data_IF_982317367201
#
_entry.id   IF_982317367201
#
_cell.length_a   1.000
_cell.length_b   1.000
_cell.length_c   1.000
_cell.angle_alpha   90.00
_cell.angle_beta   90.00
_cell.angle_gamma   90.00
#
_symmetry.space_group_name_H-M   'P 1'
#
loop_
_entity.id
_entity.type
_entity.pdbx_description
1 polymer ?
#
# COMPACT_ATOMS: atom_id res chain seq x y z
N UNK A 1 8.48 6.28 14.37
CA UNK A 1 7.71 6.68 13.76
C UNK A 1 7.19 7.82 14.28
N UNK A 2 6.66 8.58 12.56
CA UNK A 2 6.02 10.09 13.03
C UNK A 2 4.56 10.26 13.79
N UNK A 3 4.40 11.04 14.82
CA UNK A 3 3.06 11.36 15.16
C UNK A 3 2.03 11.69 14.06
N UNK A 4 0.73 11.00 13.74
CA UNK A 4 0.08 11.04 13.05
C UNK A 4 -0.17 10.44 11.40
N UNK A 5 0.82 9.70 11.36
CA UNK A 5 0.48 8.38 10.59
C UNK A 5 -0.50 7.02 10.69
N UNK A 6 -1.04 6.59 9.64
CA UNK A 6 -2.17 6.03 9.67
C UNK A 6 -1.64 4.67 9.31
N UNK A 7 -0.18 4.33 9.36
CA UNK A 7 0.22 2.70 8.98
C UNK A 7 1.10 2.45 10.13
N UNK A 8 1.05 2.10 11.18
CA UNK A 8 1.46 1.66 12.12
C UNK A 8 1.49 -0.24 12.38
N UNK A 9 0.62 -0.76 11.56
CA UNK A 9 1.06 -2.02 12.06
C UNK A 9 1.76 -2.95 10.67
N UNK A 10 2.26 -2.23 9.88
CA UNK A 10 3.02 -3.30 8.68
C UNK A 10 1.53 -3.74 7.93
N UNK A 11 0.45 -4.40 8.66
CA UNK A 11 -0.24 -5.00 8.39
C UNK A 11 -1.68 -4.37 8.06
N UNK A 12 -1.92 -3.37 7.49
CA UNK A 12 -2.74 -2.60 7.11
C UNK A 12 -2.87 -3.18 5.71
N UNK A 13 -2.15 -3.82 5.61
CA UNK A 13 -1.75 -4.44 4.50
C UNK A 13 -1.25 -6.08 5.09
N UNK A 14 0.16 -6.56 4.45
CA UNK A 14 0.34 -7.71 4.18
C UNK A 14 0.20 -8.99 5.68
N UNK A 15 -0.78 -10.30 5.77
CA UNK A 15 -1.91 -10.91 7.07
C UNK A 15 -0.16 -12.23 7.16
N UNK A 16 0.51 -11.97 7.26
CA UNK A 16 1.45 -12.76 7.71
C UNK A 16 2.86 -12.66 7.88
N UNK A 17 3.76 -12.62 8.35
CA UNK A 17 5.45 -12.36 8.60
C UNK A 17 5.84 -13.02 7.23
N UNK A 18 6.67 -11.90 6.76
CA UNK A 18 8.17 -12.43 5.57
C UNK A 18 9.32 -11.86 6.25
N UNK A 19 10.38 -12.30 6.90
CA UNK A 19 11.84 -12.17 7.45
C UNK A 19 12.62 -11.52 6.21
N UNK A 20 12.88 -10.54 6.01
CA UNK A 20 13.96 -9.82 5.54
C UNK A 20 14.66 -8.89 6.04
N UNK A 21 15.57 -8.30 6.36
CA UNK A 21 16.44 -7.20 6.98
C UNK A 21 16.50 -6.63 6.35
N UNK A 22 15.99 -5.03 6.53
CA UNK A 22 16.89 -4.04 5.86
C UNK A 22 16.27 -3.02 4.62
N UNK A 23 15.24 -3.70 3.81
CA UNK A 23 14.15 -3.59 2.97
C UNK A 23 12.99 -3.43 3.56
N UNK A 24 12.82 -3.61 4.89
CA UNK A 24 11.13 -4.14 5.04
C UNK A 24 10.02 -3.36 4.79
N UNK A 25 10.65 -2.14 4.97
CA UNK A 25 8.89 -0.94 4.99
C UNK A 25 8.27 -1.24 3.76
N UNK A 26 9.35 -1.29 2.75
CA UNK A 26 8.12 -1.46 1.63
C UNK A 26 7.41 -2.69 1.13
N UNK A 27 8.44 -4.01 1.44
CA UNK A 27 7.27 -5.71 1.63
C UNK A 27 6.76 -5.85 1.84
N UNK A 28 6.66 -5.43 3.33
CA UNK A 28 6.01 -6.06 4.55
C UNK A 28 4.32 -5.43 4.44
N UNK A 29 4.11 -4.57 3.29
CA UNK A 29 3.14 -3.82 3.92
C UNK A 29 1.75 -4.28 2.19
N UNK A 30 1.06 -5.57 2.37
CA UNK A 30 0.09 -5.86 1.05
C UNK A 30 -0.65 -6.66 0.98
N UNK A 31 -1.90 -6.62 2.06
CA UNK A 31 -2.92 -7.59 1.03
C UNK A 31 -4.28 -6.88 0.54
N UNK A 32 -4.40 -5.75 1.26
CA UNK A 32 -5.66 -4.94 0.25
C UNK A 32 -5.57 -5.48 -1.08
N UNK A 33 -4.26 -5.34 -1.43
CA UNK A 33 -3.85 -5.96 -2.88
C UNK A 33 -3.94 -7.45 -3.45
N UNK A 34 -3.55 -8.46 -1.98
CA UNK A 34 -3.77 -9.58 -2.49
C UNK A 34 -5.89 -10.49 -1.90
N UNK A 35 -5.96 -9.11 -1.43
CA UNK A 35 -7.90 -9.60 -1.05
C UNK A 35 -8.86 -8.53 -2.33
N UNK A 36 -7.93 -8.15 -2.98
CA UNK A 36 -8.44 -7.34 -4.01
C UNK A 36 -8.22 -8.45 -5.72
N UNK A 37 -6.88 -8.76 -5.81
CA UNK A 37 -6.29 -9.40 -6.87
C UNK A 37 -5.59 -10.63 -6.38
N UNK A 38 -5.39 -11.41 -7.18
CA UNK A 38 -4.22 -12.29 -6.87
C UNK A 38 -2.84 -11.69 -7.28
N UNK A 39 -2.59 -11.06 -8.00
CA UNK A 39 -1.10 -10.12 -8.54
C UNK A 39 -1.01 -8.78 -8.66
N UNK A 40 0.28 -8.52 -8.22
CA UNK A 40 0.53 -6.82 -8.56
C UNK A 40 1.81 -6.67 -8.71
N UNK A 41 1.59 -5.85 -9.79
CA UNK A 41 3.16 -4.83 -9.49
C UNK A 41 3.45 -3.83 -9.54
N UNK A 42 3.96 -2.91 -8.50
CA UNK A 42 4.46 -1.62 -7.97
C UNK A 42 5.61 -1.33 -8.32
N UNK A 43 5.75 0.48 -9.45
CA UNK A 43 6.60 1.40 -9.58
C UNK A 43 6.76 2.11 -8.88
N UNK A 44 7.75 2.74 -8.10
CA UNK A 44 8.38 3.57 -7.58
C UNK A 44 9.54 4.40 -8.18
N UNK A 45 9.33 5.57 -7.77
CA UNK A 45 10.44 6.54 -8.16
C UNK A 45 10.71 7.46 -7.22
N UNK A 46 12.34 7.59 -7.11
CA UNK A 46 12.73 8.71 -5.48
C UNK A 46 13.79 9.12 -5.75
N UNK A 47 14.52 10.10 -6.35
CA UNK A 47 15.64 10.92 -6.43
C UNK A 47 16.57 10.26 -7.61
N UNK A 48 15.75 10.15 -8.67
CA UNK A 48 16.42 8.99 -9.71
C UNK A 48 16.03 7.80 -9.69
N UNK A 49 16.26 7.09 -8.76
CA UNK A 49 16.06 5.65 -8.90
C UNK A 49 14.82 5.34 -8.94
N UNK A 50 14.88 4.21 -9.93
CA UNK A 50 13.59 3.68 -10.54
C UNK A 50 13.76 2.66 -9.46
N UNK A 51 12.26 1.50 -9.10
CA UNK A 51 12.67 0.41 -8.43
C UNK A 51 11.12 -0.37 -8.87
N UNK A 52 11.21 -1.31 -9.40
CA UNK A 52 9.57 -2.21 -9.75
C UNK A 52 9.90 -3.19 -8.45
N UNK A 53 8.83 -3.67 -8.00
CA UNK A 53 7.99 -4.62 -7.18
C UNK A 53 7.01 -5.27 -7.66
N UNK A 54 7.15 -6.58 -7.80
CA UNK A 54 6.29 -7.52 -8.35
C UNK A 54 5.92 -8.70 -7.55
N UNK A 55 4.93 -8.80 -6.77
CA UNK A 55 4.19 -9.88 -6.30
C UNK A 55 3.34 -11.30 -7.01
N UNK A 56 3.43 -11.77 -7.88
CA UNK A 56 2.63 -12.50 -8.30
C UNK A 56 2.46 -13.96 -7.78
N UNK A 57 1.13 -14.35 -7.39
CA UNK A 57 0.69 -15.94 -6.36
C UNK A 57 1.02 -16.41 -7.79
N UNK A 58 -0.04 -16.24 -9.11
CA UNK A 58 0.10 -17.27 -9.96
C UNK A 58 1.55 -18.02 -10.63
N UNK A 59 2.51 -16.46 -10.27
CA UNK A 59 3.96 -17.22 -10.72
C UNK A 59 4.37 -18.01 -9.12
N UNK A 60 4.05 -18.22 -7.73
CA UNK A 60 4.38 -19.02 -7.10
C UNK A 60 3.22 -20.70 -6.96
N UNK A 61 2.18 -20.35 -7.52
CA UNK A 61 1.42 -22.11 -7.91
C UNK A 61 2.05 -22.36 -9.33
N UNK A 62 2.44 -21.87 -10.09
CA UNK A 62 2.79 -22.21 -11.86
C UNK A 62 4.22 -23.11 -11.24
N UNK A 63 5.49 -22.69 -10.16
CA UNK A 63 6.13 -23.27 -9.87
C UNK A 63 6.30 -24.27 -8.48
N UNK A 64 5.15 -23.84 -8.20
CA UNK A 64 4.73 -24.92 -6.58
C UNK A 64 5.84 -24.29 -5.82
N UNK A 65 5.87 -22.72 -5.47
CA UNK A 65 7.00 -22.31 -4.85
C UNK A 65 6.43 -22.73 -3.18
N UNK A 66 7.08 -23.19 -2.19
CA UNK A 66 5.92 -23.17 -0.59
C UNK A 66 6.26 -21.94 -0.03
N UNK A 67 7.64 -20.88 -0.41
CA UNK A 67 7.73 -19.99 0.05
C UNK A 67 6.82 -18.11 -0.65
N UNK A 68 7.06 -17.02 -0.24
CA UNK A 68 6.92 -16.33 -0.73
C UNK A 68 8.58 -15.59 -1.72
N UNK A 69 8.15 -15.95 -2.48
CA UNK A 69 9.18 -15.04 -3.34
C UNK A 69 8.70 -13.08 -3.81
N UNK A 70 9.44 -12.29 -3.78
CA UNK A 70 9.19 -11.28 -4.34
C UNK A 70 10.27 -10.93 -5.18
N UNK A 71 10.05 -10.64 -6.24
CA UNK A 71 10.42 -9.67 -7.51
C UNK A 71 10.96 -8.55 -7.10
N UNK A 72 12.59 -8.08 -7.28
CA UNK A 72 12.88 -6.38 -7.22
C UNK A 72 13.64 -6.33 -8.68
N UNK A 73 13.69 -5.49 -8.88
CA UNK A 73 14.22 -4.53 -9.96
C UNK A 73 15.02 -3.17 -9.64
N UNK A 74 16.10 -3.06 -9.49
CA UNK A 74 16.15 -1.77 -9.08
C UNK A 74 17.20 -0.94 -10.81
N UNK A 75 16.86 0.11 -11.24
CA UNK A 75 17.38 0.63 -12.06
C UNK A 75 18.51 0.81 -12.17
N UNK A 76 19.53 1.18 -11.18
CA UNK A 76 20.85 1.34 -11.01
C UNK A 76 22.02 0.11 -11.07
N UNK A 77 20.92 -1.10 -10.00
CA UNK A 77 21.94 -2.29 -10.34
C UNK A 77 20.90 -3.10 -10.55
N UNK A 78 21.06 -4.42 -11.36
CA UNK A 78 20.40 -5.66 -11.45
C UNK A 78 20.73 -6.71 -10.31
N UNK A 79 20.67 -6.53 -9.65
CA UNK A 79 20.42 -7.52 -8.45
C UNK A 79 19.26 -7.99 -8.11
N UNK A 80 18.59 -9.60 -9.02
CA UNK A 80 17.88 -10.18 -8.19
C UNK A 80 18.16 -10.62 -6.71
N UNK A 81 17.25 -10.21 -5.83
CA UNK A 81 17.37 -10.21 -4.21
C UNK A 81 16.20 -11.07 -3.77
N UNK A 82 16.69 -12.56 -4.81
CA UNK A 82 15.83 -14.00 -4.40
C UNK A 82 16.97 -14.31 -3.62
N UNK A 83 16.84 -14.52 -2.11
CA UNK A 83 17.46 -14.95 -1.06
C UNK A 83 16.78 -16.43 -0.87
N UNK A 84 17.36 -17.28 -1.51
CA UNK A 84 16.93 -18.67 -2.35
C UNK A 84 18.73 -18.93 -2.49
N UNK A 85 19.58 -19.90 -1.25
CA UNK A 85 20.14 -20.97 -1.91
C UNK A 85 19.43 -22.38 -1.42
N UNK A 86 19.70 -22.12 -2.75
CA UNK A 86 18.62 -23.28 -3.47
C UNK A 86 19.92 -23.89 -4.27
N UNK A 87 20.26 -25.47 -3.48
CA UNK A 87 21.73 -25.73 -4.33
C UNK A 87 21.42 -25.92 -5.49
N UNK A 88 22.58 -25.41 -6.63
CA UNK A 88 22.91 -25.02 -7.77
C UNK A 88 22.51 -24.26 -8.99
N UNK A 89 22.38 -22.83 -7.94
CA UNK A 89 22.74 -21.38 -8.71
C UNK A 89 21.48 -20.08 -9.03
N UNK A 90 22.40 -19.14 -8.71
CA UNK A 90 21.65 -17.69 -8.97
C UNK A 90 20.94 -17.68 -10.22
N UNK A 91 19.93 -18.63 -10.95
CA UNK A 91 19.35 -17.79 -11.83
C UNK A 91 18.78 -16.46 -11.92
N UNK A 92 19.65 -15.37 -12.18
CA UNK A 92 19.52 -14.05 -12.88
C UNK A 92 18.47 -14.47 -13.90
N UNK A 93 17.34 -13.53 -14.26
CA UNK A 93 16.71 -14.19 -15.15
C UNK A 93 17.53 -12.84 -16.42
N UNK A 94 18.16 -13.63 -17.56
CA UNK A 94 18.67 -12.90 -18.56
C UNK A 94 17.71 -12.62 -19.77
N UNK A 95 18.26 -11.59 -19.43
CA UNK A 95 16.74 -10.39 -20.53
C UNK A 95 17.77 -10.95 -22.52
N UNK A 96 17.45 -12.16 -22.84
CA UNK A 96 17.85 -12.12 -24.35
C UNK A 96 16.72 -11.12 -25.06
N UNK A 97 17.02 -10.63 -26.32
CA UNK A 97 16.30 -9.91 -26.97
C UNK A 97 15.09 -9.50 -27.43
N UNK A 98 14.19 -11.19 -26.52
CA UNK A 98 12.67 -10.88 -26.73
C UNK A 98 12.28 -10.45 -25.74
N UNK A 99 12.99 -9.69 -24.77
CA UNK A 99 12.54 -9.14 -23.93
C UNK A 99 12.77 -7.66 -23.39
N UNK A 100 13.53 -6.96 -24.23
CA UNK A 100 13.85 -5.89 -24.92
C UNK A 100 12.33 -5.23 -24.87
N UNK A 101 11.41 -5.31 -25.95
CA UNK A 101 10.22 -5.08 -26.04
C UNK A 101 9.32 -5.30 -24.82
N UNK A 102 9.64 -6.10 -23.68
CA UNK A 102 8.82 -6.19 -22.27
C UNK A 102 9.13 -5.12 -21.51
N UNK A 103 10.78 -4.75 -21.50
CA UNK A 103 11.08 -3.73 -20.44
C UNK A 103 10.86 -2.07 -20.94
N UNK A 104 10.81 -2.13 -22.24
CA UNK A 104 10.03 -0.64 -23.07
C UNK A 104 8.72 -0.63 -22.24
N UNK A 105 7.90 -1.78 -22.09
CA UNK A 105 6.29 -1.41 -21.67
C UNK A 105 6.70 -1.33 -20.39
N UNK A 106 7.56 -1.63 -19.37
CA UNK A 106 7.68 -1.33 -18.13
C UNK A 106 8.46 -0.03 -17.78
N UNK A 107 9.08 0.62 -18.64
CA UNK A 107 9.20 2.35 -18.98
C UNK A 107 7.80 3.01 -19.09
N UNK A 108 6.96 2.66 -19.74
CA UNK A 108 6.16 2.96 -19.79
C UNK A 108 5.18 3.54 -18.60
N UNK A 109 5.53 2.34 -17.96
CA UNK A 109 4.94 2.81 -16.56
C UNK A 109 5.74 3.83 -15.59
N UNK A 110 6.99 4.05 -15.79
CA UNK A 110 7.44 5.05 -14.84
C UNK A 110 7.30 6.19 -15.48
N UNK A 111 7.01 6.64 -16.78
CA UNK A 111 6.76 7.75 -17.44
C UNK A 111 5.01 8.36 -16.61
N UNK A 112 4.19 7.53 -16.60
CA UNK A 112 3.39 7.60 -15.49
C UNK A 112 3.30 8.80 -14.46
N UNK A 113 4.48 8.20 -13.91
CA UNK A 113 4.87 9.34 -12.78
C UNK A 113 5.56 10.41 -13.35
N UNK A 114 4.80 11.15 -13.56
CA UNK A 114 5.27 12.49 -13.92
C UNK A 114 6.07 13.25 -12.82
N UNK A 115 6.21 13.51 -11.95
CA UNK A 115 7.18 14.14 -10.60
C UNK A 115 8.60 13.69 -10.77
N UNK A 116 9.22 13.78 -10.06
CA UNK A 116 10.56 13.27 -9.48
C UNK A 116 10.28 12.27 -8.40
N UNK A 117 9.41 12.43 -7.77
CA UNK A 117 8.96 10.80 -7.20
C UNK A 117 7.80 10.49 -6.81
N UNK A 118 7.51 9.60 -6.94
CA UNK A 118 6.05 8.95 -6.68
C UNK A 118 6.33 7.35 -6.46
N UNK A 119 4.47 7.08 -6.49
CA UNK A 119 4.46 5.45 -6.98
C UNK A 119 3.40 5.01 -7.28
N UNK A 120 3.24 3.88 -8.56
CA UNK A 120 2.59 3.89 -9.26
C UNK A 120 1.92 2.64 -8.75
N UNK A 121 0.96 1.22 -8.38
CA UNK A 121 0.66 0.11 -8.12
C UNK A 121 -0.29 -0.35 -9.01
N UNK A 122 -0.45 -1.57 -9.94
CA UNK A 122 -1.23 -2.14 -10.89
C UNK A 122 -1.44 -3.24 -10.45
N UNK A 123 -2.89 -3.65 -9.85
CA UNK A 123 -3.75 -4.82 -9.45
C UNK A 123 -3.80 -5.50 -10.98
N UNK A 124 -3.93 -6.74 -11.24
CA UNK A 124 -4.08 -7.29 -12.09
C UNK A 124 -4.63 -8.87 -11.60
N UNK A 125 -5.17 -9.88 -12.15
CA UNK A 125 -5.63 -10.87 -11.89
C UNK A 125 -6.97 -10.88 -10.81
N UNK A 126 -7.74 -9.72 -10.94
CA UNK A 126 -8.67 -9.28 -10.21
C UNK A 126 -9.22 -10.78 -9.58
N UNK A 127 -10.26 -10.48 -8.38
CA UNK A 127 -10.94 -12.04 -7.40
C UNK A 127 -12.18 -11.25 -8.34
N UNK A 128 -12.99 -12.43 -8.40
CA UNK A 128 -14.05 -13.08 -9.16
C UNK A 128 -14.75 -13.63 -8.18
N UNK A 129 -16.01 -13.43 -8.08
CA UNK A 129 -17.33 -14.10 -7.44
C UNK A 129 -17.31 -15.46 -8.29
N UNK A 130 -18.41 -16.14 -6.79
CA UNK A 130 -18.67 -17.87 -8.00
C UNK A 130 -19.49 -17.81 -9.36
N UNK A 131 -20.27 -16.25 -9.89
CA UNK A 131 -20.36 -16.54 -10.95
C UNK A 131 -19.63 -16.15 -12.53
N UNK A 132 -18.12 -15.63 -11.70
CA UNK A 132 -17.21 -15.91 -12.73
C UNK A 132 -17.56 -13.94 -12.95
N UNK A 133 -18.05 -13.28 -12.65
CA UNK A 133 -18.15 -11.88 -12.59
C UNK A 133 -16.93 -11.22 -11.59
N UNK A 134 -16.77 -9.95 -11.91
CA UNK A 134 -15.51 -9.21 -10.75
C UNK A 134 -16.59 -9.05 -9.64
N UNK A 135 -16.30 -8.84 -8.79
CA UNK A 135 -16.47 -8.58 -7.48
C UNK A 135 -17.02 -6.70 -7.65
N UNK A 136 -15.67 -6.44 -8.12
CA UNK A 136 -16.24 -4.83 -8.34
C UNK A 136 -16.79 -4.25 -9.79
N UNK A 137 -17.39 -3.97 -9.80
CA UNK A 137 -18.46 -3.46 -11.09
C UNK A 137 -17.74 -1.97 -11.43
N UNK A 138 -17.21 -2.14 -12.77
CA UNK A 138 -16.69 -0.98 -13.10
C UNK A 138 -17.68 -0.64 -14.83
N UNK A 139 -18.72 -0.73 -14.75
CA UNK A 139 -19.62 -0.37 -15.99
C UNK A 139 -19.98 1.13 -15.51
N UNK A 140 -20.48 1.39 -14.19
CA UNK A 140 -20.98 2.94 -13.92
C UNK A 140 -19.73 3.80 -14.04
N UNK A 141 -19.87 5.30 -14.55
CA UNK A 141 -19.49 5.99 -15.39
C UNK A 141 -18.43 6.63 -14.20
N UNK A 142 -17.21 6.86 -14.42
CA UNK A 142 -16.56 7.86 -13.14
C UNK A 142 -16.61 7.24 -11.65
N UNK A 143 -17.42 5.81 -11.06
CA UNK A 143 -17.33 5.25 -10.26
C UNK A 143 -16.91 3.72 -10.34
N UNK A 144 -16.80 3.28 -8.78
CA UNK A 144 -16.45 1.97 -9.20
C UNK A 144 -17.74 0.95 -7.86
N UNK A 145 -18.77 0.36 -8.07
CA UNK A 145 -19.55 -0.05 -7.03
C UNK A 145 -19.65 -1.39 -7.13
N UNK A 146 -20.03 -1.98 -6.01
CA UNK A 146 -19.95 -3.59 -5.31
C UNK A 146 -20.83 -4.31 -6.40
N UNK A 147 -20.91 -5.42 -7.01
CA UNK A 147 -21.65 -6.33 -7.89
C UNK A 147 -22.77 -6.73 -7.29
N UNK A 148 -22.71 -7.13 -5.90
CA UNK A 148 -23.71 -6.60 -4.74
C UNK A 148 -24.38 -5.59 -4.28
N UNK A 149 -24.75 -5.32 -5.18
CA UNK A 149 -25.56 -4.01 -4.82
C UNK A 149 -26.93 -4.07 -3.25
N UNK A 150 -26.86 -3.31 -2.39
CA UNK A 150 -27.86 -3.67 -1.22
C UNK A 150 -28.60 -2.04 -1.14
N UNK A 151 -29.44 -1.94 -1.50
CA UNK A 151 -30.18 -0.10 -1.39
C UNK A 151 -30.48 -0.03 -0.46
N UNK A 152 -30.69 -0.84 0.21
CA UNK A 152 -30.99 -1.03 1.86
C UNK A 152 -29.38 -0.28 3.03
N UNK A 153 -28.31 -0.42 2.01
CA UNK A 153 -26.90 0.03 2.66
C UNK A 153 -26.56 1.36 2.01
N UNK A 154 -26.27 1.76 3.49
CA UNK A 154 -25.58 3.25 3.48
C UNK A 154 -24.31 3.40 1.74
N UNK A 155 -24.95 4.23 1.13
CA UNK A 155 -23.95 4.33 -0.18
C UNK A 155 -22.48 4.29 -0.46
N UNK A 156 -21.85 4.61 1.30
CA UNK A 156 -20.33 4.84 1.39
C UNK A 156 -19.89 3.29 1.19
N UNK A 157 -21.13 2.34 1.62
CA UNK A 157 -20.38 1.02 1.40
C UNK A 157 -21.25 -0.01 -0.16
N UNK A 158 -21.85 0.83 -0.93
CA UNK A 158 -22.10 0.52 -2.34
C UNK A 158 -21.26 0.81 -3.26
N UNK A 159 -20.56 2.30 -3.43
CA UNK A 159 -20.19 3.30 -4.01
C UNK A 159 -18.66 3.28 -3.47
N UNK A 160 -17.41 3.49 -4.18
CA UNK A 160 -16.07 3.56 -3.91
C UNK A 160 -16.42 5.00 -3.60
N UNK A 161 -16.64 5.98 -5.14
CA UNK A 161 -17.04 7.71 -4.63
C UNK A 161 -17.26 8.04 -3.71
N UNK A 162 -18.39 7.53 -3.22
CA UNK A 162 -19.01 8.07 -1.53
C UNK A 162 -18.01 7.50 -0.45
N UNK A 163 -17.87 6.22 -0.45
CA UNK A 163 -16.81 5.80 0.87
C UNK A 163 -15.30 6.84 0.59
N UNK A 164 -14.21 6.77 -0.40
CA UNK A 164 -13.49 8.17 -0.56
C UNK A 164 -13.96 9.51 -0.54
N UNK A 165 -14.99 9.96 -0.26
CA UNK A 165 -15.82 11.56 -0.28
C UNK A 165 -15.50 11.74 1.52
N UNK A 166 -15.99 10.34 2.39
CA UNK A 166 -15.60 10.29 3.82
C UNK A 166 -14.59 10.20 4.72
N UNK A 167 -13.79 9.27 3.85
CA UNK A 167 -12.75 8.30 4.59
C UNK A 167 -11.48 9.18 4.97
N UNK A 168 -11.14 10.59 4.73
CA UNK A 168 -10.71 11.11 5.81
C UNK A 168 -11.36 12.44 6.22
N UNK A 169 -10.97 12.20 7.83
CA UNK A 169 -11.99 13.63 8.70
C UNK A 169 -11.85 14.96 8.20
N UNK A 170 -10.26 15.02 7.68
CA UNK A 170 -9.69 16.71 7.51
C UNK A 170 -8.50 15.85 5.73
N UNK A 171 -9.72 15.96 4.91
CA UNK A 171 -9.29 15.59 3.54
C UNK A 171 -7.76 16.85 3.53
N UNK A 172 -6.71 16.00 2.67
CA UNK A 172 -5.99 17.20 2.09
C UNK A 172 -5.91 16.98 1.07
N UNK A 173 -5.25 14.85 0.79
CA UNK A 173 -4.88 15.16 -0.44
C UNK A 173 -6.20 14.53 -1.53
N UNK A 174 -6.11 15.17 -2.89
CA UNK A 174 -7.06 14.99 -3.86
C UNK A 174 -6.79 13.82 -4.56
N UNK A 175 -8.17 13.12 -4.21
CA UNK A 175 -8.91 11.47 -4.89
C UNK A 175 -9.32 11.75 -6.23
N UNK A 176 -8.82 11.26 -7.40
CA UNK A 176 -8.99 11.32 -8.72
C UNK A 176 -9.90 9.46 -8.65
N UNK A 177 -11.11 9.32 -8.91
CA UNK A 177 -11.51 7.86 -9.32
C UNK A 177 -12.29 8.04 -11.10
N UNK A 178 -11.25 7.35 -11.57
CA UNK A 178 -11.60 7.23 -13.14
C UNK A 178 -11.83 8.40 -13.93
N UNK A 179 -10.68 9.14 -13.91
CA UNK A 179 -10.62 10.43 -14.44
C UNK A 179 -11.73 11.59 -13.79
N UNK A 180 -12.35 11.40 -12.90
CA UNK A 180 -12.89 12.59 -11.91
C UNK A 180 -12.58 12.63 -10.38
N UNK A 181 -12.26 14.00 -10.17
CA UNK A 181 -12.15 14.47 -9.11
C UNK A 181 -13.21 13.60 -7.72
N UNK A 182 -12.68 13.18 -6.96
CA UNK A 182 -14.09 13.00 -5.94
C UNK A 182 -14.04 14.25 -4.89
N UNK A 183 -15.25 14.32 -4.64
CA UNK A 183 -15.57 15.92 -3.84
C UNK A 183 -15.58 15.13 -2.79
N UNK A 184 -14.36 15.59 -1.66
CA UNK A 184 -14.09 15.16 -0.01
C UNK A 184 -15.14 16.24 0.79
N UNK A 185 -15.76 16.07 1.38
CA UNK A 185 -16.30 16.06 2.60
C UNK A 185 -15.79 16.53 3.71
N UNK A 186 -15.79 17.28 4.40
CA UNK A 186 -16.11 17.35 5.96
C UNK A 186 -16.99 16.98 6.72
N UNK A 187 -17.12 15.77 7.36
CA UNK A 187 -18.23 15.29 8.43
C UNK A 187 -18.84 16.70 8.84
N UNK A 188 -18.24 17.29 9.91
CA UNK A 188 -18.56 18.21 10.49
C UNK A 188 -19.02 19.41 9.79
N UNK A 189 -19.08 19.63 8.80
CA UNK A 189 -19.49 20.94 8.27
C UNK A 189 -20.74 20.41 7.78
N UNK A 190 -21.26 19.42 7.26
CA UNK A 190 -22.43 18.54 6.58
C UNK A 190 -23.86 18.20 7.77
N UNK A 191 -23.29 18.43 9.00
CA UNK A 191 -24.03 18.75 9.31
C UNK A 191 -24.96 20.11 10.24
N UNK A 192 -26.20 19.61 10.40
CA UNK A 192 -27.23 20.98 11.31
C UNK A 192 -27.10 20.94 12.51
N UNK A 193 -26.49 22.14 12.96
CA UNK A 193 -26.69 22.47 15.02
C UNK A 193 -25.10 21.26 14.94
N UNK A 194 -24.08 21.30 15.01
CA UNK A 194 -22.96 20.45 15.46
C UNK A 194 -22.39 21.07 16.52
N UNK A 195 -22.76 20.51 17.33
CA UNK A 195 -22.02 20.55 19.25
C UNK A 195 -21.17 19.92 19.28
N UNK A 196 -20.21 20.39 20.08
CA UNK A 196 -18.68 19.63 20.64
C UNK A 196 -18.77 19.38 22.08
N UNK A 197 -18.22 18.33 22.59
CA UNK A 197 -18.32 18.02 24.40
C UNK A 197 -16.84 17.34 24.28
N UNK A 198 -16.50 18.30 25.57
CA UNK A 198 -14.97 17.77 25.90
C UNK A 198 -14.87 17.20 26.84
N UNK A 199 -14.33 15.41 26.36
CA UNK A 199 -14.14 14.31 26.96
C UNK A 199 -13.02 13.82 27.72
N UNK A 200 -12.61 13.86 28.45
CA UNK A 200 -11.40 13.80 29.62
C UNK A 200 -11.52 12.81 29.81
N UNK A 201 -10.43 11.46 28.57
CA UNK A 201 -10.05 10.10 28.96
C UNK A 201 -9.43 10.33 29.89
N UNK A 202 -9.61 9.24 30.87
CA UNK A 202 -8.71 8.85 32.34
C UNK A 202 -7.54 8.32 31.63
N UNK A 203 -7.19 7.66 30.93
CA UNK A 203 -6.29 6.62 30.76
C UNK A 203 -5.23 7.88 29.37
N UNK A 204 -5.80 8.47 28.56
CA UNK A 204 -5.18 9.32 27.79
C UNK A 204 -3.57 9.81 29.05
N UNK A 205 -4.52 10.37 29.68
CA UNK A 205 -3.33 11.69 30.36
C UNK A 205 -1.88 10.44 30.77
N UNK A 206 -2.70 9.17 31.73
CA UNK A 206 -1.70 8.48 32.25
C UNK A 206 -0.69 7.57 30.75
N UNK A 207 -1.09 7.59 29.96
CA UNK A 207 -0.13 6.98 28.23
C UNK A 207 0.84 7.47 28.49
N UNK A 208 -0.40 9.59 28.45
CA UNK A 208 0.96 10.58 27.99
C UNK A 208 2.24 10.98 28.48
N UNK A 209 2.27 10.66 30.39
CA UNK A 209 3.26 10.92 30.87
C UNK A 209 3.75 9.53 30.88
N UNK A 210 3.39 8.25 30.74
CA UNK A 210 4.46 7.10 30.88
C UNK A 210 5.18 6.96 29.08
N UNK A 211 4.92 7.57 28.29
CA UNK A 211 5.21 8.10 26.91
C UNK A 211 6.47 9.02 26.93
N UNK A 212 6.51 10.06 27.95
CA UNK A 212 7.11 11.22 28.53
C UNK A 212 8.23 10.53 29.04
N UNK A 213 8.01 9.71 30.56
CA UNK A 213 9.04 9.49 31.42
C UNK A 213 9.86 8.71 30.56
N UNK A 214 9.30 8.09 29.54
CA UNK A 214 10.31 7.05 28.73
C UNK A 214 11.43 7.49 27.81
N UNK A 215 10.65 8.72 27.19
CA UNK A 215 11.72 10.03 26.54
C UNK A 215 12.55 10.34 27.38
N UNK A 216 12.34 10.57 28.49
CA UNK A 216 13.52 11.47 29.36
C UNK A 216 14.34 10.10 29.72
N UNK A 217 14.02 9.12 29.98
CA UNK A 217 15.12 8.27 30.43
C UNK A 217 15.72 8.17 29.30
N UNK A 218 15.48 8.05 28.10
CA UNK A 218 16.29 7.38 26.67
C UNK A 218 17.28 8.99 26.75
N UNK A 219 17.19 10.31 27.00
CA UNK A 219 17.92 11.57 26.97
C UNK A 219 19.06 11.40 28.11
N UNK A 220 18.41 10.86 29.04
CA UNK A 220 19.45 10.34 30.45
C UNK A 220 20.55 9.50 30.19
N UNK A 221 20.22 8.44 29.11
CA UNK A 221 21.06 7.52 28.86
C UNK A 221 21.97 8.03 27.62
N UNK A 222 21.51 8.69 27.04
CA UNK A 222 21.86 9.10 25.61
C UNK A 222 23.21 10.19 26.32
N UNK A 223 22.73 11.41 27.02
CA UNK A 223 23.79 12.29 27.68
C UNK A 223 24.53 11.88 28.50
N UNK A 224 24.31 10.38 29.40
CA UNK A 224 25.81 9.70 30.11
C UNK A 224 26.46 9.35 28.82
N UNK A 225 26.17 8.67 27.39
CA UNK A 225 27.05 7.92 26.78
C UNK A 225 27.81 8.90 25.94
N UNK A 226 27.70 10.65 26.18
CA UNK A 226 28.17 11.13 25.47
C UNK A 226 29.32 12.17 26.30
N UNK A 227 29.76 11.53 27.34
CA UNK A 227 30.84 12.09 28.06
C UNK A 227 31.80 11.06 28.07
N UNK A 228 32.20 10.22 26.94
CA UNK A 228 33.36 9.38 26.46
C UNK A 228 34.08 9.63 25.38
#
# INVERSE_FOLDING_TARGET
MEPGMIGQYGNGLKSRRVIVSHFLHICASFSGAMRIAKDFIMFTKKDGLLTCLLLSRTFHEMYSLKDVCIFLFYYVVFVPVASFTLEGGSRAMYCDSHTQSKMDALFDQFERISGPSGTLIVLFNLRRIETGDFELNFDTPHDVRLSNFEEQREEERNSLRAYLSVLYLNPRMKVYLRGKKVLTTRILSTLLYPYKYNYTAKNLKTCAIKEYERCEQKVRESQSLNVF
#
